data_IF_861164511134
#
_entry.id   IF_861164511134
#
_cell.length_a   1.000
_cell.length_b   1.000
_cell.length_c   1.000
_cell.angle_alpha   90.00
_cell.angle_beta   90.00
_cell.angle_gamma   90.00
#
_symmetry.space_group_name_H-M   'P 1'
#
loop_
_entity.id
_entity.type
_entity.pdbx_description
1 polymer ?
#
# COMPACT_ATOMS: atom_id res chain seq x y z
N UNK A 1 3.63 -23.72 18.14
CA UNK A 1 2.66 -22.50 18.69
C UNK A 1 1.79 -21.93 17.80
N UNK A 2 0.66 -22.24 18.03
CA UNK A 2 -0.23 -21.58 17.02
C UNK A 2 -0.55 -19.74 17.31
N UNK A 3 0.06 -19.61 16.12
CA UNK A 3 0.13 -17.87 16.11
C UNK A 3 -1.57 -17.31 16.41
N UNK A 4 -2.20 -16.68 17.34
CA UNK A 4 -3.57 -16.69 17.18
C UNK A 4 -3.74 -15.63 16.07
N UNK A 5 -4.12 -15.51 15.05
CA UNK A 5 -4.55 -14.50 13.58
C UNK A 5 -5.70 -13.80 14.49
N UNK A 6 -5.31 -12.19 15.05
CA UNK A 6 -6.23 -11.44 15.82
C UNK A 6 -6.78 -10.34 14.38
N UNK A 7 -8.22 -10.14 14.07
CA UNK A 7 -8.38 -9.31 13.25
C UNK A 7 -8.13 -7.64 14.00
N UNK A 8 -7.57 -7.07 13.05
CA UNK A 8 -7.53 -5.47 13.73
C UNK A 8 -8.28 -4.27 12.51
N UNK A 9 -8.82 -3.35 12.21
CA UNK A 9 -9.28 -2.68 11.30
C UNK A 9 -9.17 -1.18 11.79
N UNK A 10 -7.48 -1.04 11.27
CA UNK A 10 -7.06 0.29 10.73
C UNK A 10 -7.88 1.46 10.85
N UNK A 11 -8.37 2.48 11.91
CA UNK A 11 -9.10 4.01 11.80
C UNK A 11 -8.65 4.39 10.91
N UNK A 12 -9.19 5.76 10.17
CA UNK A 12 -8.94 6.61 9.63
C UNK A 12 -7.80 7.72 10.32
N UNK A 13 -6.50 8.10 9.76
CA UNK A 13 -6.21 9.63 10.75
C UNK A 13 -5.99 10.71 10.35
N UNK A 14 -5.69 11.65 10.71
CA UNK A 14 -5.73 12.75 9.94
C UNK A 14 -4.51 12.85 9.25
N UNK A 15 -4.80 13.86 8.15
CA UNK A 15 -3.60 13.68 6.68
C UNK A 15 -2.22 13.95 7.07
N UNK A 16 -2.10 14.78 8.30
CA UNK A 16 -0.56 15.73 8.54
C UNK A 16 -0.06 14.24 9.47
N UNK A 17 -1.17 13.64 10.04
CA UNK A 17 -0.15 12.14 11.34
C UNK A 17 0.00 11.19 10.03
N UNK A 18 -1.17 10.67 9.11
CA UNK A 18 -0.72 9.79 7.91
C UNK A 18 1.08 10.13 7.69
N UNK A 19 0.95 11.32 7.08
CA UNK A 19 2.16 11.95 6.42
C UNK A 19 3.08 11.43 7.42
N UNK A 20 3.07 12.35 8.58
CA UNK A 20 4.25 12.22 9.84
C UNK A 20 4.64 10.71 10.19
N UNK A 21 3.66 9.74 10.01
CA UNK A 21 4.05 8.30 10.55
C UNK A 21 4.99 7.46 9.20
N UNK A 22 4.61 7.44 7.88
CA UNK A 22 5.03 7.28 7.18
C UNK A 22 6.22 7.43 6.73
N UNK A 23 6.58 9.25 7.15
CA UNK A 23 7.95 9.50 6.78
C UNK A 23 9.16 9.25 8.23
N UNK A 24 8.71 8.76 9.08
CA UNK A 24 9.55 7.77 10.07
C UNK A 24 9.75 6.99 9.63
N UNK A 25 8.67 5.91 9.34
CA UNK A 25 8.90 4.68 8.62
C UNK A 25 10.05 4.70 7.79
N UNK A 26 10.08 6.04 6.71
CA UNK A 26 10.87 5.33 5.31
C UNK A 26 12.27 5.73 6.35
N UNK A 27 12.39 6.58 7.48
CA UNK A 27 13.77 6.62 8.08
C UNK A 27 14.25 5.88 9.22
N UNK A 28 13.45 5.01 9.29
CA UNK A 28 13.15 3.75 10.78
C UNK A 28 12.59 3.04 10.43
N UNK A 29 13.24 1.58 10.55
CA UNK A 29 12.08 0.37 10.07
C UNK A 29 11.62 0.06 11.28
N UNK A 30 11.44 0.86 12.59
CA UNK A 30 10.84 0.53 13.64
C UNK A 30 9.49 0.89 13.82
N UNK A 31 9.11 1.91 13.28
CA UNK A 31 7.81 2.50 12.70
C UNK A 31 6.90 1.76 11.26
N UNK A 32 7.78 0.49 11.13
CA UNK A 32 6.90 0.11 9.50
C UNK A 32 5.40 -0.48 9.97
N UNK A 33 5.17 -0.92 11.73
CA UNK A 33 4.13 -1.19 11.78
C UNK A 33 2.80 0.12 11.89
N UNK A 34 3.80 0.88 12.66
CA UNK A 34 2.50 2.08 12.87
C UNK A 34 2.23 2.79 11.10
N UNK A 35 3.10 2.57 10.12
CA UNK A 35 3.14 2.98 8.71
C UNK A 35 1.95 2.10 8.07
N UNK A 36 2.01 0.93 8.23
CA UNK A 36 1.13 -0.23 7.78
C UNK A 36 -0.21 0.25 7.95
N UNK A 37 -0.52 0.35 9.40
CA UNK A 37 -1.99 0.92 9.79
C UNK A 37 -2.13 1.79 9.55
N UNK A 38 -1.55 2.97 9.16
CA UNK A 38 -1.75 4.48 8.86
C UNK A 38 -2.65 4.15 7.61
N UNK A 39 -1.40 3.24 6.72
CA UNK A 39 -1.73 3.41 5.51
C UNK A 39 -2.98 2.76 4.76
N UNK A 40 -2.71 1.50 5.23
CA UNK A 40 -4.71 0.88 5.40
C UNK A 40 -5.87 1.85 5.87
N UNK A 41 -5.29 2.06 6.97
CA UNK A 41 -6.78 3.32 7.49
C UNK A 41 -7.14 4.13 6.39
N UNK A 42 -5.71 4.80 5.84
CA UNK A 42 -6.17 5.44 5.11
C UNK A 42 -6.75 5.06 3.70
N UNK A 43 -6.50 4.13 3.25
CA UNK A 43 -6.94 3.50 1.74
C UNK A 43 -8.62 3.09 1.96
N UNK A 44 -8.78 2.38 3.49
CA UNK A 44 -9.83 1.73 3.51
C UNK A 44 -11.22 2.97 3.79
N UNK A 45 -10.53 3.97 4.41
CA UNK A 45 -11.84 4.77 5.20
C UNK A 45 -11.44 6.31 4.32
N UNK A 46 -10.19 6.94 3.74
CA UNK A 46 -10.29 8.12 3.45
C UNK A 46 -11.22 8.20 2.28
N UNK A 47 -12.17 9.21 2.09
CA UNK A 47 -12.82 9.78 0.64
C UNK A 47 -11.49 10.69 -0.50
N UNK A 48 -10.41 11.39 0.41
CA UNK A 48 -9.34 11.58 -0.23
C UNK A 48 -8.25 10.59 -1.56
N UNK A 49 -9.03 10.23 -2.64
CA UNK A 49 -8.47 9.30 -3.21
C UNK A 49 -6.98 9.49 -3.90
N UNK A 50 -7.00 11.04 -4.02
CA UNK A 50 -5.42 11.53 -4.59
C UNK A 50 -4.43 11.64 -3.56
N UNK A 51 -4.83 11.79 -2.36
CA UNK A 51 -3.98 11.85 -0.93
C UNK A 51 -3.75 10.43 -0.51
N UNK A 52 -4.80 9.10 -0.99
CA UNK A 52 -4.06 7.54 -0.69
C UNK A 52 -3.16 7.40 -1.87
N UNK A 53 -3.29 7.84 -2.90
CA UNK A 53 -2.24 7.61 -4.04
C UNK A 53 -0.79 8.46 -3.75
N UNK A 54 -1.05 9.64 -3.36
CA UNK A 54 0.36 10.10 -2.89
C UNK A 54 1.37 9.32 -1.59
N UNK A 55 0.15 8.80 -1.28
CA UNK A 55 0.72 8.13 0.18
C UNK A 55 1.49 7.10 -0.40
N UNK A 56 0.42 6.25 -1.06
CA UNK A 56 1.61 4.90 -1.96
C UNK A 56 2.31 5.02 -2.54
N UNK A 57 2.87 6.24 -3.33
CA UNK A 57 3.67 6.91 -4.22
C UNK A 57 4.75 6.93 -3.30
N UNK A 58 4.74 7.38 -1.98
CA UNK A 58 6.04 8.04 -1.19
C UNK A 58 6.44 6.78 -0.52
N UNK A 59 5.56 5.84 -0.02
CA UNK A 59 6.25 4.74 0.00
C UNK A 59 6.79 3.70 -0.93
N UNK A 60 6.40 3.51 -1.76
CA UNK A 60 6.45 2.32 -2.68
C UNK A 60 7.56 2.91 -3.76
N UNK A 61 7.89 4.16 -3.61
CA UNK A 61 9.13 4.02 -4.35
C UNK A 61 10.35 4.70 -3.30
N UNK A 62 9.93 5.24 -2.26
CA UNK A 62 11.30 5.39 -0.94
C UNK A 62 11.54 4.18 -0.10
N UNK A 63 10.64 3.56 0.38
CA UNK A 63 10.91 2.46 1.07
C UNK A 63 11.90 1.73 0.61
N UNK A 64 12.74 0.70 1.77
CA UNK A 64 13.87 -0.05 1.32
C UNK A 64 13.44 -1.70 0.85
N UNK A 65 14.25 -2.54 -0.07
CA UNK A 65 14.45 -3.49 -0.78
C UNK A 65 13.71 -4.48 0.50
N UNK A 66 12.80 -5.68 0.28
CA UNK A 66 12.12 -5.81 1.75
C UNK A 66 11.37 -5.76 2.98
N UNK A 67 11.20 -4.06 2.81
CA UNK A 67 10.08 -3.65 3.20
C UNK A 67 8.68 -3.97 3.08
N UNK A 68 7.92 -4.52 4.45
CA UNK A 68 6.79 -4.64 4.27
C UNK A 68 6.00 -3.53 3.50
N UNK A 69 6.01 -2.62 3.63
CA UNK A 69 5.16 -1.44 3.18
C UNK A 69 4.89 -1.77 1.71
N UNK A 70 6.43 -2.01 0.66
CA UNK A 70 6.35 -2.29 -0.61
C UNK A 70 4.87 -3.05 -1.06
N UNK A 71 4.70 -4.10 -0.47
CA UNK A 71 3.55 -4.79 -0.99
C UNK A 71 2.05 -4.17 -0.73
N UNK A 72 2.80 -3.46 0.68
CA UNK A 72 1.16 -3.30 1.30
C UNK A 72 0.51 -1.68 0.44
N UNK A 73 1.90 -1.19 -0.11
CA UNK A 73 1.27 0.21 -0.90
C UNK A 73 0.30 -0.18 -2.01
N UNK A 74 0.46 -1.22 -3.08
CA UNK A 74 0.22 -2.07 -3.98
C UNK A 74 -0.50 -2.70 -3.60
N UNK A 75 -1.03 -3.08 -2.63
CA UNK A 75 -2.60 -3.47 -1.94
C UNK A 75 -3.49 -2.81 -1.66
N UNK A 76 -2.99 -1.33 -1.01
CA UNK A 76 -3.77 -0.14 -0.70
C UNK A 76 -4.45 0.40 -2.50
N UNK A 77 -3.42 0.46 -3.25
CA UNK A 77 -3.80 1.04 -4.40
C UNK A 77 -4.90 0.18 -5.19
N UNK A 78 -4.99 -1.06 -4.65
CA UNK A 78 -6.18 -2.19 -5.33
C UNK A 78 -6.88 -1.71 -4.85
N UNK A 79 -6.94 -1.66 -3.82
CA UNK A 79 -8.58 -0.93 -2.65
C UNK A 79 -8.70 0.03 -3.01
N UNK A 80 -8.12 1.05 -3.58
CA UNK A 80 -8.38 2.43 -3.93
C UNK A 80 -8.92 2.38 -5.18
N UNK A 81 -8.54 1.17 -5.87
CA UNK A 81 -9.00 1.15 -7.85
C UNK A 81 -10.66 0.38 -7.63
N UNK A 82 -10.94 -0.52 -6.05
CA UNK A 82 -11.96 -0.95 -6.24
C UNK A 82 -12.97 0.37 -5.41
N UNK A 83 -12.35 1.09 -4.81
CA UNK A 83 -13.23 2.15 -4.05
C UNK A 83 -13.85 2.97 -5.20
N UNK A 84 -12.87 3.53 -6.09
CA UNK A 84 -12.84 4.44 -6.71
C UNK A 84 -12.93 4.01 -8.46
N UNK A 85 -13.12 3.58 -8.45
CA UNK A 85 -13.22 2.64 -10.08
C UNK A 85 -12.19 3.33 -10.84
N UNK A 86 -11.05 3.86 -10.52
CA UNK A 86 -9.99 4.50 -11.28
C UNK A 86 -8.71 5.10 -10.71
N UNK A 87 -7.73 4.83 -10.99
CA UNK A 87 -6.54 5.34 -10.47
C UNK A 87 -5.44 6.42 -10.96
N UNK A 88 -4.88 6.93 -11.05
CA UNK A 88 -3.54 8.04 -11.72
C UNK A 88 -2.83 7.01 -12.26
N UNK A 89 -2.22 7.50 -12.92
CA UNK A 89 -1.09 6.75 -14.10
C UNK A 89 0.31 6.04 -13.39
N UNK A 90 0.56 7.06 -12.40
CA UNK A 90 1.67 6.75 -11.48
C UNK A 90 1.34 5.84 -10.58
N UNK A 91 0.19 5.97 -10.15
CA UNK A 91 -0.73 4.76 -9.28
C UNK A 91 -0.13 3.33 -10.02
N UNK A 92 -0.79 3.70 -11.28
CA UNK A 92 -1.11 2.39 -12.35
C UNK A 92 0.06 1.54 -11.99
N UNK A 93 1.67 2.42 -12.70
CA UNK A 93 2.58 2.33 -13.17
C UNK A 93 3.32 1.67 -12.07
N UNK A 94 2.99 2.16 -10.55
CA UNK A 94 3.61 1.90 -9.27
C UNK A 94 3.28 0.78 -8.72
N UNK A 95 1.94 0.17 -9.50
CA UNK A 95 1.70 -0.91 -8.48
C UNK A 95 2.15 -2.68 -9.55
N UNK A 96 1.95 -1.90 -10.85
CA UNK A 96 2.58 -3.05 -11.79
C UNK A 96 4.23 -3.46 -11.98
N UNK A 97 4.82 -1.81 -11.47
CA UNK A 97 6.76 -2.32 -10.77
C UNK A 97 6.65 -2.87 -9.88
N UNK A 98 5.77 -3.19 -8.64
CA UNK A 98 5.81 -3.44 -7.35
C UNK A 98 5.09 -5.34 -7.85
N UNK A 99 4.22 -5.25 -8.54
CA UNK A 99 4.36 -6.53 -8.94
C UNK A 99 5.21 -7.31 -9.31
N UNK A 100 5.98 -6.84 -10.71
CA UNK A 100 7.04 -7.53 -10.80
C UNK A 100 8.24 -7.86 -10.61
N UNK A 101 8.12 -6.69 -9.42
CA UNK A 101 9.38 -6.97 -8.72
C UNK A 101 8.81 -8.28 -7.15
N UNK A 102 7.90 -8.38 -7.09
CA UNK A 102 7.49 -9.57 -6.33
C UNK A 102 7.45 -10.62 -7.01
N UNK A 103 7.15 -10.90 -8.28
CA UNK A 103 7.15 -12.34 -8.92
C UNK A 103 8.98 -12.46 -8.92
N UNK A 104 9.66 -11.69 -9.17
CA UNK A 104 11.11 -11.32 -9.64
C UNK A 104 11.51 -12.25 -8.64
N UNK A 105 11.56 -11.50 -7.36
CA UNK A 105 12.60 -11.63 -5.95
C UNK A 105 10.92 -11.62 -4.55
N UNK A 106 10.34 -12.57 -4.12
CA UNK A 106 9.59 -12.56 -2.82
C UNK A 106 10.14 -11.70 -1.35
N UNK A 107 11.39 -12.07 -1.24
CA UNK A 107 12.48 -11.36 -0.17
C UNK A 107 12.20 -9.70 -0.55
N UNK A 108 12.41 -9.37 -2.08
CA UNK A 108 12.23 -7.88 -2.30
C UNK A 108 10.74 -7.00 -2.07
N UNK A 109 9.78 -7.81 -2.78
CA UNK A 109 8.46 -7.21 -2.57
C UNK A 109 7.85 -8.52 -2.13
N UNK A 110 7.00 -8.47 -1.30
CA UNK A 110 6.20 -9.53 -0.77
C UNK A 110 4.92 -9.79 -1.86
N UNK A 111 4.12 -10.90 -1.58
CA UNK A 111 2.94 -11.32 -2.37
C UNK A 111 1.39 -10.00 -2.54
N UNK A 112 1.80 -9.55 -1.74
CA UNK A 112 0.69 -8.39 -1.69
C UNK A 112 0.71 -7.61 -2.42
N UNK A 113 1.72 -7.59 -3.08
CA UNK A 113 1.64 -6.33 -4.80
C UNK A 113 0.86 -7.24 -6.00
N UNK A 114 0.93 -8.59 -5.55
CA UNK A 114 0.49 -9.37 -6.88
C UNK A 114 -1.07 -9.07 -6.63
N UNK A 115 -1.63 -9.53 -5.44
CA UNK A 115 -2.99 -9.36 -4.64
C UNK A 115 -3.62 -7.71 -5.29
N UNK A 116 -3.05 -6.97 -5.12
CA UNK A 116 -3.00 -5.12 -5.41
C UNK A 116 -2.91 -5.42 -6.91
N UNK A 117 -2.28 -5.70 -8.05
CA UNK A 117 -2.44 -5.88 -9.05
C UNK A 117 -3.75 -6.63 -9.41
N UNK A 118 -4.24 -7.75 -9.00
CA UNK A 118 -5.25 -8.34 -9.56
C UNK A 118 -6.41 -7.53 -9.18
N UNK A 119 -6.40 -7.07 -8.15
CA UNK A 119 -7.78 -5.60 -7.59
C UNK A 119 -7.68 -4.80 -9.00
N UNK A 120 -6.55 -4.27 -9.09
CA UNK A 120 -6.75 -3.28 -10.17
C UNK A 120 -7.14 -3.60 -11.75
N UNK A 121 -6.46 -5.31 -11.99
CA UNK A 121 -7.33 -5.79 -13.01
C UNK A 121 -8.38 -5.86 -13.23
N UNK A 122 -9.29 -6.46 -12.26
CA UNK A 122 -10.63 -6.39 -11.93
C UNK A 122 -11.05 -5.42 -12.12
N UNK A 123 -11.27 -4.27 -10.77
CA UNK A 123 -11.90 -3.35 -10.86
C UNK A 123 -11.61 -2.19 -11.93
N UNK A 124 -10.52 -2.14 -12.53
CA UNK A 124 -10.35 -1.66 -13.78
C UNK A 124 -10.55 -1.77 -15.28
N UNK A 125 -10.93 -3.11 -15.44
CA UNK A 125 -10.88 -3.94 -16.48
C UNK A 125 -9.83 -4.05 -17.25
N UNK A 126 -8.87 -3.90 -16.60
CA UNK A 126 -7.52 -3.59 -17.91
C UNK A 126 -6.48 -4.89 -17.44
N UNK A 127 -6.74 -6.05 -18.80
CA UNK A 127 -6.32 -6.99 -18.43
C UNK A 127 -4.44 -7.01 -19.36
#
# INVERSE_FOLDING_TARGET
MHSHRSFFNPPAQPHDVVVDVLERALGDRAHEGAAADALVGTALHDDDREFIERCCLTVGTRAHSGSPLLGLAALCLGHSARRFGRLGDEALALVRSLAARAEADPQDVDGRALDGLDDVRSFLHIW
#
